data_IF_342766819292
#
_entry.id   IF_342766819292
#
_cell.length_a   1.000
_cell.length_b   1.000
_cell.length_c   1.000
_cell.angle_alpha   90.00
_cell.angle_beta   90.00
_cell.angle_gamma   90.00
#
_symmetry.space_group_name_H-M   'P 1'
#
loop_
_entity.id
_entity.type
_entity.pdbx_description
1 polymer ?
#
# COMPACT_ATOMS: atom_id res chain seq x y z
N UNK A 1 10.04 25.91 -49.96
CA UNK A 1 10.19 26.50 -49.27
C UNK A 1 8.55 27.21 -48.07
N UNK A 2 8.18 26.13 -47.51
CA UNK A 2 7.16 25.87 -46.81
C UNK A 2 7.84 26.00 -45.17
N UNK A 3 7.40 27.09 -44.14
CA UNK A 3 8.19 26.82 -42.50
C UNK A 3 7.65 26.02 -41.65
N UNK A 4 8.15 25.31 -41.60
CA UNK A 4 7.94 24.20 -40.56
C UNK A 4 7.67 25.14 -39.33
N UNK A 5 6.64 25.52 -38.85
CA UNK A 5 6.22 25.99 -37.80
C UNK A 5 6.64 24.72 -36.49
N UNK A 6 7.61 25.20 -35.78
CA UNK A 6 7.87 24.36 -34.18
C UNK A 6 6.26 24.49 -33.38
N UNK A 7 5.29 23.24 -33.76
CA UNK A 7 4.46 23.12 -32.66
C UNK A 7 5.20 23.21 -31.10
N UNK A 8 5.72 24.19 -29.91
CA UNK A 8 5.73 24.05 -29.00
C UNK A 8 4.56 23.30 -28.45
N UNK A 9 5.05 21.74 -27.92
CA UNK A 9 4.14 20.81 -26.96
C UNK A 9 4.13 21.30 -25.84
N UNK A 10 3.24 22.47 -25.45
CA UNK A 10 2.77 22.85 -24.14
C UNK A 10 1.60 21.33 -23.39
N UNK A 11 2.31 21.26 -21.79
CA UNK A 11 1.30 20.09 -21.83
C UNK A 11 -0.07 20.78 -21.36
N UNK A 12 -1.11 19.82 -22.19
CA UNK A 12 -2.39 19.78 -22.34
C UNK A 12 -2.51 20.06 -20.61
N UNK A 13 -3.25 21.12 -19.99
CA UNK A 13 -3.79 20.51 -18.83
C UNK A 13 -5.46 20.43 -18.85
N UNK A 14 -5.35 18.53 -18.82
CA UNK A 14 -7.13 18.52 -19.13
C UNK A 14 -7.26 18.84 -17.92
N UNK A 15 -8.32 19.60 -17.66
CA UNK A 15 -8.95 19.92 -16.47
C UNK A 15 -10.51 18.91 -16.27
N UNK A 16 -10.28 17.62 -15.30
CA UNK A 16 -10.92 16.56 -15.27
C UNK A 16 -12.23 17.86 -14.39
N UNK A 17 -13.35 18.04 -15.28
CA UNK A 17 -14.43 18.71 -14.89
C UNK A 17 -14.98 18.44 -13.56
N UNK A 18 -14.89 16.97 -13.18
CA UNK A 18 -15.19 16.32 -11.58
C UNK A 18 -14.04 16.35 -10.99
N UNK A 19 -14.22 16.43 -9.18
CA UNK A 19 -13.95 16.04 -8.13
C UNK A 19 -13.51 14.67 -8.16
N UNK A 20 -12.29 14.19 -8.11
CA UNK A 20 -11.57 12.98 -8.21
C UNK A 20 -10.23 12.61 -7.21
N UNK A 21 -10.53 11.43 -6.27
CA UNK A 21 -9.38 10.85 -5.26
C UNK A 21 -8.81 9.93 -6.35
N UNK A 22 -7.13 9.87 -5.65
CA UNK A 22 -6.62 8.63 -6.16
C UNK A 22 -6.06 7.81 -4.98
N UNK A 23 -6.61 6.37 -4.86
CA UNK A 23 -6.41 5.04 -4.42
C UNK A 23 -5.13 4.37 -4.53
N UNK A 24 -4.41 4.31 -3.51
CA UNK A 24 -2.93 3.52 -3.56
C UNK A 24 -3.60 2.32 -3.18
N UNK A 25 -3.29 1.01 -3.95
CA UNK A 25 -3.50 -0.31 -3.43
C UNK A 25 -2.39 -0.99 -1.62
N UNK A 26 -2.83 -1.24 -1.19
CA UNK A 26 -1.94 -1.85 0.14
C UNK A 26 -0.92 -3.38 -0.35
N UNK A 27 -1.07 -4.29 -0.03
CA UNK A 27 -0.22 -5.60 -0.10
C UNK A 27 -1.13 -6.27 0.10
N UNK A 28 -1.11 -7.42 -1.03
CA UNK A 28 -2.34 -7.97 -1.38
C UNK A 28 -1.72 -9.23 -2.68
N UNK A 29 -2.57 -9.97 -3.26
CA UNK A 29 -2.35 -11.13 -4.24
C UNK A 29 -1.76 -9.96 -5.60
N UNK A 30 -0.58 -10.35 -5.85
CA UNK A 30 -0.05 -9.90 -6.86
C UNK A 30 0.45 -10.83 -7.82
N UNK A 31 -0.02 -11.44 -9.22
CA UNK A 31 0.60 -11.94 -10.62
C UNK A 31 2.05 -11.61 -10.58
N UNK A 32 2.79 -12.66 -11.16
CA UNK A 32 4.00 -12.59 -11.67
C UNK A 32 4.06 -11.81 -13.15
N UNK A 33 5.47 -10.53 -12.79
CA UNK A 33 5.78 -9.61 -13.57
C UNK A 33 4.66 -8.77 -13.33
N UNK A 34 4.43 -7.91 -12.22
CA UNK A 34 3.06 -6.72 -11.90
C UNK A 34 3.80 -5.49 -13.14
N UNK A 35 4.74 -5.61 -13.67
CA UNK A 35 4.95 -4.45 -15.06
C UNK A 35 5.26 -5.36 -16.25
N UNK A 36 4.64 -6.80 -16.48
CA UNK A 36 4.82 -7.41 -17.69
C UNK A 36 3.98 -6.47 -18.34
N UNK A 37 2.64 -6.32 -18.14
CA UNK A 37 1.51 -5.75 -19.40
C UNK A 37 1.76 -4.67 -19.98
N UNK A 38 3.25 -3.80 -19.65
CA UNK A 38 3.38 -2.73 -19.90
C UNK A 38 5.18 -2.59 -20.01
N UNK A 39 6.17 -3.88 -20.51
CA UNK A 39 7.36 -4.50 -20.41
C UNK A 39 7.54 -3.72 -22.34
N UNK A 40 6.46 -2.96 -22.94
CA UNK A 40 7.05 -2.31 -24.39
C UNK A 40 7.22 -1.01 -24.48
N UNK A 41 6.76 -0.61 -23.11
CA UNK A 41 6.89 0.45 -22.75
C UNK A 41 8.20 0.83 -22.14
N UNK A 42 9.01 -0.16 -21.12
CA UNK A 42 10.31 -0.43 -20.74
C UNK A 42 11.32 0.74 -20.83
N UNK A 43 11.45 1.64 -21.65
CA UNK A 43 12.49 3.24 -22.02
C UNK A 43 11.91 4.05 -21.64
N UNK A 44 10.43 4.09 -21.55
CA UNK A 44 9.97 5.31 -20.66
C UNK A 44 9.70 5.54 -19.91
N UNK A 45 9.99 4.49 -18.80
CA UNK A 45 10.49 4.31 -17.06
C UNK A 45 11.85 3.56 -16.83
N UNK A 46 12.65 3.55 -17.24
CA UNK A 46 13.78 2.98 -17.14
C UNK A 46 14.31 3.42 -16.09
N UNK A 47 14.44 4.96 -15.83
CA UNK A 47 14.81 5.95 -15.04
C UNK A 47 14.10 5.14 -13.37
N UNK A 48 13.30 4.63 -13.25
CA UNK A 48 12.61 4.02 -12.13
C UNK A 48 12.88 2.85 -11.62
N UNK A 49 13.52 2.09 -12.69
CA UNK A 49 13.94 0.56 -12.47
C UNK A 49 15.71 0.64 -12.20
N UNK A 50 16.16 2.01 -12.52
CA UNK A 50 17.74 1.92 -12.39
C UNK A 50 17.61 3.04 -10.86
N UNK A 51 16.93 3.53 -10.22
CA UNK A 51 16.59 4.44 -9.01
C UNK A 51 16.25 3.02 -7.97
N UNK A 52 15.53 2.47 -8.68
CA UNK A 52 14.51 1.06 -7.80
C UNK A 52 15.86 0.28 -6.71
N UNK A 53 16.57 -0.25 -8.19
CA UNK A 53 17.80 -1.05 -8.20
C UNK A 53 19.36 -0.06 -7.63
N UNK A 54 19.46 1.29 -7.82
CA UNK A 54 20.52 1.57 -7.22
C UNK A 54 19.54 1.69 -5.37
N UNK A 55 18.83 2.08 -4.95
CA UNK A 55 18.18 2.38 -3.43
C UNK A 55 18.10 1.16 -2.87
N UNK A 56 17.74 -0.20 -3.46
CA UNK A 56 17.62 -1.20 -2.77
C UNK A 56 19.29 -1.83 -3.05
N UNK A 57 20.42 -1.40 -4.06
CA UNK A 57 21.35 -1.93 -4.14
C UNK A 57 21.55 -3.45 -4.33
N UNK A 58 20.40 -3.75 -5.22
CA UNK A 58 20.63 -5.06 -5.96
C UNK A 58 19.37 -5.03 -7.23
N UNK A 59 19.40 -6.14 -8.17
CA UNK A 59 18.45 -6.08 -9.30
C UNK A 59 17.07 -6.53 -9.10
N UNK A 60 16.72 -5.49 -8.20
CA UNK A 60 15.25 -5.62 -7.92
C UNK A 60 14.26 -5.73 -8.98
N UNK A 61 14.53 -4.64 -9.93
CA UNK A 61 13.48 -4.32 -11.10
C UNK A 61 13.60 -5.40 -11.92
N UNK A 62 14.17 -6.49 -12.18
CA UNK A 62 14.30 -7.65 -12.87
C UNK A 62 13.34 -8.73 -12.25
N UNK A 63 12.67 -8.82 -11.04
CA UNK A 63 11.64 -9.56 -10.28
C UNK A 63 10.27 -8.47 -10.54
N UNK A 64 10.08 -7.43 -11.27
CA UNK A 64 8.80 -7.10 -11.60
C UNK A 64 8.21 -7.18 -13.09
N UNK A 65 9.22 -7.87 -13.59
CA UNK A 65 8.86 -8.65 -14.74
C UNK A 65 8.83 -10.35 -14.81
N UNK A 66 7.86 -10.82 -15.92
CA UNK A 66 7.50 -12.19 -15.77
C UNK A 66 9.05 -13.07 -16.12
N UNK A 67 9.72 -13.07 -15.42
CA UNK A 67 11.44 -14.20 -15.29
C UNK A 67 11.59 -15.38 -14.80
N UNK A 68 10.46 -15.69 -13.82
CA UNK A 68 10.67 -16.74 -12.84
C UNK A 68 8.98 -17.81 -12.88
N UNK A 69 9.36 -18.89 -12.98
CA UNK A 69 7.51 -19.42 -12.65
C UNK A 69 6.50 -18.86 -11.20
N UNK A 70 5.34 -18.75 -11.60
CA UNK A 70 4.48 -18.30 -10.99
C UNK A 70 4.58 -18.75 -9.12
N UNK A 71 5.06 -19.82 -9.29
CA UNK A 71 5.17 -20.15 -7.49
C UNK A 71 6.76 -19.50 -7.01
N UNK A 72 7.90 -19.08 -7.79
CA UNK A 72 8.99 -18.84 -7.33
C UNK A 72 8.49 -17.19 -7.01
N UNK A 73 7.69 -16.78 -8.30
CA UNK A 73 7.15 -15.50 -8.16
C UNK A 73 6.32 -15.33 -6.47
N UNK A 74 5.25 -15.66 -6.18
CA UNK A 74 4.42 -16.19 -5.21
C UNK A 74 5.51 -15.85 -4.17
N UNK A 75 6.13 -17.11 -4.02
CA UNK A 75 6.94 -17.18 -2.72
C UNK A 75 8.27 -15.74 -2.67
N UNK A 76 8.39 -15.03 -3.55
CA UNK A 76 8.85 -13.77 -3.68
C UNK A 76 8.52 -12.79 -3.04
N UNK A 77 7.08 -12.42 -3.48
CA UNK A 77 6.39 -11.48 -3.25
C UNK A 77 5.36 -11.89 -2.08
N UNK A 78 5.37 -13.53 -1.15
CA UNK A 78 4.94 -13.81 0.60
C UNK A 78 6.04 -13.14 1.49
N UNK A 79 7.31 -12.48 1.15
CA UNK A 79 7.89 -11.69 1.84
C UNK A 79 7.27 -10.48 1.67
N UNK A 80 7.07 -9.95 2.24
CA UNK A 80 6.86 -8.48 2.87
C UNK A 80 7.99 -7.50 2.96
N UNK A 81 8.87 -7.93 2.42
CA UNK A 81 9.91 -6.77 2.81
C UNK A 81 10.66 -6.92 1.34
N UNK A 82 9.53 -8.23 0.34
CA UNK A 82 9.51 -7.54 -0.93
C UNK A 82 8.37 -7.19 -1.99
N UNK A 83 7.43 -7.52 -0.95
CA UNK A 83 5.90 -6.93 -1.80
C UNK A 83 5.76 -5.36 -1.93
N UNK A 84 6.55 -5.08 -0.69
CA UNK A 84 5.89 -3.71 -0.41
C UNK A 84 6.59 -2.24 -1.22
N UNK A 85 8.31 -2.76 -1.50
CA UNK A 85 8.88 -1.94 -2.63
C UNK A 85 8.17 -2.26 -4.42
N UNK A 86 7.79 -3.55 -4.23
CA UNK A 86 7.31 -3.97 -5.41
C UNK A 86 5.99 -3.26 -5.99
N UNK A 87 5.36 -3.26 -5.09
CA UNK A 87 3.71 -2.64 -5.31
C UNK A 87 4.23 -1.09 -5.11
N UNK A 88 4.61 -0.37 -4.09
CA UNK A 88 5.31 1.14 -4.42
C UNK A 88 5.85 1.50 -5.83
N UNK A 89 6.91 0.49 -6.22
CA UNK A 89 7.79 1.24 -7.56
C UNK A 89 6.34 0.77 -8.89
N UNK A 90 6.10 -0.11 -8.46
CA UNK A 90 5.12 -0.41 -9.83
C UNK A 90 3.73 0.80 -10.10
N UNK A 91 3.09 1.27 -8.47
CA UNK A 91 2.07 1.91 -8.75
C UNK A 91 3.14 3.20 -9.52
N UNK A 92 4.18 3.80 -9.22
CA UNK A 92 4.40 4.61 -9.45
C UNK A 92 5.27 4.81 -11.05
N UNK A 93 5.17 3.97 -11.23
CA UNK A 93 5.98 3.40 -12.69
C UNK A 93 4.06 3.53 -13.72
N UNK A 94 3.31 2.92 -12.92
CA UNK A 94 1.88 3.14 -13.96
C UNK A 94 1.22 4.19 -13.84
N UNK A 95 1.37 5.29 -12.83
CA UNK A 95 1.15 6.69 -12.79
C UNK A 95 1.95 7.21 -13.66
N UNK A 96 3.21 7.13 -13.62
CA UNK A 96 4.44 7.82 -14.72
C UNK A 96 3.98 8.26 -16.61
N UNK A 97 3.91 6.40 -16.41
CA UNK A 97 3.37 6.08 -17.56
C UNK A 97 2.18 6.76 -18.42
N UNK A 98 1.17 6.65 -17.75
CA UNK A 98 0.26 7.22 -18.19
C UNK A 98 0.24 8.83 -18.27
N UNK A 99 0.93 9.20 -17.53
CA UNK A 99 1.57 11.08 -17.80
C UNK A 99 2.08 10.79 -19.06
N UNK A 100 3.36 10.79 -19.03
CA UNK A 100 4.24 10.38 -20.19
C UNK A 100 3.78 9.73 -21.48
N UNK A 101 2.78 8.78 -21.57
CA UNK A 101 2.03 8.53 -22.91
C UNK A 101 0.68 9.68 -23.40
N UNK A 102 0.41 9.84 -22.04
CA UNK A 102 -0.86 10.67 -22.47
C UNK A 102 -0.78 12.00 -22.27
N UNK A 103 -0.09 12.64 -21.47
CA UNK A 103 0.15 13.72 -20.90
C UNK A 103 -1.00 14.48 -20.18
N UNK A 104 -1.04 12.99 -19.70
CA UNK A 104 -2.59 13.51 -18.31
C UNK A 104 -1.80 12.94 -17.00
N UNK A 105 -1.09 13.96 -16.10
CA UNK A 105 -1.10 14.08 -14.47
C UNK A 105 -2.67 13.52 -13.89
N UNK A 106 -2.41 12.31 -13.44
CA UNK A 106 -3.35 11.75 -12.46
C UNK A 106 -3.27 12.35 -11.31
N UNK A 107 -1.79 12.60 -10.92
CA UNK A 107 -1.84 13.21 -9.33
C UNK A 107 -2.39 14.84 -9.24
N UNK A 108 -1.80 15.24 -10.24
CA UNK A 108 -1.89 17.39 -10.19
C UNK A 108 -3.34 17.81 -10.05
N UNK A 109 -4.18 17.38 -10.71
CA UNK A 109 -5.79 18.01 -10.20
C UNK A 109 -6.63 16.53 -9.27
N UNK A 110 -5.92 15.74 -8.54
CA UNK A 110 -6.69 15.17 -7.59
C UNK A 110 -7.08 15.94 -6.09
N UNK A 111 -8.07 15.84 -5.73
CA UNK A 111 -8.72 16.24 -4.59
C UNK A 111 -8.20 16.02 -3.44
N UNK A 112 -7.49 14.40 -3.23
CA UNK A 112 -6.95 14.01 -2.16
C UNK A 112 -6.19 13.02 -2.76
N UNK A 113 -5.85 12.38 -2.08
CA UNK A 113 -4.91 10.90 -2.60
C UNK A 113 -4.95 10.47 -1.22
N UNK A 114 -4.94 8.86 -0.69
CA UNK A 114 -5.43 8.05 -0.05
C UNK A 114 -4.66 6.29 -0.49
N UNK A 115 -4.45 5.74 0.45
CA UNK A 115 -3.83 4.26 0.20
C UNK A 115 -4.45 3.40 1.49
N UNK A 116 -4.20 1.92 1.09
CA UNK A 116 -4.64 1.26 1.57
C UNK A 116 -3.39 0.95 2.59
N UNK A 117 -3.31 0.86 3.60
CA UNK A 117 -2.33 0.58 4.83
C UNK A 117 -1.13 1.40 3.83
N UNK A 118 0.03 0.33 3.24
CA UNK A 118 1.03 0.37 2.36
C UNK A 118 0.86 1.44 1.02
N UNK A 119 -0.43 1.38 0.98
CA UNK A 119 -0.40 2.49 -0.26
C UNK A 119 -0.46 3.71 0.01
N UNK A 120 -0.83 4.19 1.61
CA UNK A 120 -0.37 5.09 2.08
C UNK A 120 1.25 6.02 1.83
N UNK A 121 2.31 4.53 2.29
CA UNK A 121 3.74 5.31 1.43
C UNK A 121 3.51 5.81 0.24
N UNK A 122 3.35 5.13 -1.06
CA UNK A 122 3.18 5.33 -2.36
C UNK A 122 1.84 6.66 -2.23
N UNK A 123 1.03 7.26 -1.95
CA UNK A 123 0.55 8.42 -2.07
C UNK A 123 1.04 9.40 -1.54
N UNK A 124 2.11 8.93 -0.47
CA UNK A 124 3.18 10.08 0.22
C UNK A 124 4.35 10.22 -0.70
N UNK A 125 4.55 9.61 -2.03
CA UNK A 125 5.46 9.30 -3.17
C UNK A 125 5.20 9.85 -4.00
N UNK A 126 3.89 9.50 -4.71
CA UNK A 126 3.13 10.11 -5.75
C UNK A 126 2.71 12.02 -5.34
N UNK A 127 2.70 12.31 -4.15
CA UNK A 127 2.35 13.25 -3.92
C UNK A 127 3.50 14.61 -3.70
N UNK A 128 4.68 13.79 -3.40
CA UNK A 128 5.73 14.19 -3.40
C UNK A 128 6.24 14.71 -2.07
N UNK A 129 5.51 14.22 -1.38
CA UNK A 129 5.73 14.66 0.40
C UNK A 129 7.48 13.96 0.73
N UNK A 130 7.57 12.24 0.24
CA UNK A 130 8.71 12.05 0.14
C UNK A 130 9.22 11.53 -1.13
N UNK A 131 10.63 11.95 -1.48
CA UNK A 131 10.81 11.31 -2.89
C UNK A 131 10.99 9.43 -3.46
N UNK A 132 11.28 9.20 -4.31
CA UNK A 132 10.78 7.91 -4.65
C UNK A 132 12.45 7.03 -3.81
N UNK A 133 13.22 7.32 -4.18
CA UNK A 133 14.40 6.13 -3.23
C UNK A 133 13.86 6.61 -1.68
N UNK A 134 13.46 7.21 -1.29
CA UNK A 134 13.45 7.06 0.42
C UNK A 134 12.19 6.75 0.40
N UNK A 135 10.80 6.70 -0.20
CA UNK A 135 9.94 5.81 -0.15
C UNK A 135 10.10 4.17 -0.53
N UNK A 136 10.64 3.95 -1.30
CA UNK A 136 11.46 2.31 -1.56
C UNK A 136 12.13 1.35 -0.04
N UNK A 137 13.36 2.62 0.22
CA UNK A 137 14.03 2.62 1.25
C UNK A 137 13.12 2.14 2.34
N UNK A 138 12.42 2.86 2.80
CA UNK A 138 11.72 2.75 4.08
C UNK A 138 10.70 1.53 3.90
N UNK A 139 9.84 1.44 2.95
CA UNK A 139 8.92 0.11 2.60
C UNK A 139 9.75 -1.06 2.78
N UNK A 140 10.50 -1.25 2.12
CA UNK A 140 11.64 -1.96 2.27
C UNK A 140 12.00 -2.68 3.42
N UNK A 141 12.77 -1.46 4.53
CA UNK A 141 12.65 -1.74 5.64
C UNK A 141 11.60 -1.89 6.24
N UNK A 142 10.72 -1.40 6.47
CA UNK A 142 9.09 -1.30 7.21
C UNK A 142 8.37 -3.32 6.86
N UNK A 143 9.17 -3.97 5.43
CA UNK A 143 9.00 -5.18 5.50
C UNK A 143 9.48 -5.81 6.23
N UNK A 144 11.01 -5.51 6.40
CA UNK A 144 12.20 -6.41 7.24
C UNK A 144 12.24 -6.43 8.12
N UNK A 145 12.04 -5.04 9.12
CA UNK A 145 11.52 -5.25 10.31
C UNK A 145 10.50 -5.71 11.33
N UNK A 146 9.19 -6.10 9.87
CA UNK A 146 7.82 -6.22 10.66
C UNK A 146 8.33 -8.14 10.56
N UNK A 147 9.25 -8.64 9.67
CA UNK A 147 9.61 -10.11 9.36
C UNK A 147 10.02 -10.62 10.17
N UNK A 148 11.41 -9.92 10.49
CA UNK A 148 12.10 -10.22 11.89
C UNK A 148 11.53 -9.91 13.02
N UNK A 149 10.89 -9.21 13.49
CA UNK A 149 10.06 -9.08 14.80
C UNK A 149 8.35 -9.77 14.86
N UNK A 150 8.53 -10.52 13.84
CA UNK A 150 7.43 -11.76 13.88
C UNK A 150 7.88 -13.01 13.78
N UNK A 151 9.64 -13.55 13.25
CA UNK A 151 9.90 -14.65 12.92
C UNK A 151 9.73 -15.75 14.13
N UNK A 152 9.40 -16.89 13.86
CA UNK A 152 8.76 -18.02 14.56
C UNK A 152 7.92 -18.16 15.69
N UNK A 153 7.04 -16.97 15.39
CA UNK A 153 5.77 -16.03 16.03
C UNK A 153 4.83 -16.50 15.69
N UNK A 154 3.50 -17.17 16.11
CA UNK A 154 1.70 -17.50 15.66
C UNK A 154 0.84 -16.07 15.53
N UNK A 155 1.44 -15.26 14.04
CA UNK A 155 0.81 -14.42 14.23
C UNK A 155 0.01 -14.77 12.99
N UNK A 156 -0.93 -13.54 12.77
CA UNK A 156 -1.43 -13.71 11.14
C UNK A 156 -2.73 -12.41 11.28
N UNK A 157 -3.83 -12.46 10.85
CA UNK A 157 -4.89 -11.57 10.37
C UNK A 157 -6.00 -12.40 10.05
N UNK A 158 -7.48 -12.00 10.50
CA UNK A 158 -8.75 -13.07 9.75
C UNK A 158 -9.40 -11.44 9.64
N UNK A 159 -9.66 -11.62 8.52
CA UNK A 159 -11.14 -11.18 7.70
C UNK A 159 -12.22 -11.21 8.30
N UNK A 160 -13.31 -10.23 8.88
CA UNK A 160 -14.42 -10.73 9.28
C UNK A 160 -15.50 -9.93 8.43
N UNK A 161 -16.36 -10.87 7.77
CA UNK A 161 -17.49 -10.05 7.08
C UNK A 161 -18.59 -10.69 8.19
N UNK A 162 -18.98 -9.64 8.19
CA UNK A 162 -20.16 -8.52 9.31
C UNK A 162 -21.73 -7.91 8.82
N UNK A 163 -22.59 -8.24 9.13
CA UNK A 163 -23.87 -7.62 8.85
C UNK A 163 -23.59 -5.89 9.16
N UNK A 164 -23.83 -5.28 8.18
CA UNK A 164 -23.68 -3.80 8.57
C UNK A 164 -24.07 -3.21 9.67
N UNK A 165 -25.19 -3.53 10.21
CA UNK A 165 -25.80 -2.88 11.48
C UNK A 165 -25.50 -3.12 12.74
N UNK A 166 -24.18 -4.31 12.79
CA UNK A 166 -23.56 -4.19 13.63
C UNK A 166 -22.15 -3.83 13.72
N UNK A 167 -21.89 -3.15 12.73
CA UNK A 167 -20.12 -2.95 12.39
C UNK A 167 -19.59 -1.96 13.80
N UNK A 168 -20.29 -1.09 14.26
CA UNK A 168 -20.09 -0.28 15.68
C UNK A 168 -19.65 -1.38 16.53
N UNK A 169 -20.44 -2.53 17.03
CA UNK A 169 -20.33 -3.10 18.26
C UNK A 169 -19.27 -3.85 18.11
N UNK A 170 -19.01 -4.49 16.75
CA UNK A 170 -17.66 -5.17 16.24
C UNK A 170 -16.93 -4.42 16.84
N UNK A 171 -16.56 -3.47 15.73
CA UNK A 171 -15.49 -2.57 15.98
C UNK A 171 -14.90 -2.34 17.62
N UNK A 172 -15.59 -1.51 18.46
CA UNK A 172 -15.78 -1.48 19.54
C UNK A 172 -15.53 -2.64 20.49
N UNK A 173 -16.14 -3.84 20.00
CA UNK A 173 -15.65 -4.71 20.44
C UNK A 173 -14.43 -5.57 20.35
N UNK A 174 -13.41 -5.51 19.25
CA UNK A 174 -12.10 -5.59 18.53
C UNK A 174 -11.06 -4.86 19.27
N UNK A 175 -11.61 -3.32 19.59
CA UNK A 175 -10.88 -2.57 20.18
C UNK A 175 -10.65 -2.87 21.79
N UNK A 176 -11.75 -3.56 22.71
CA UNK A 176 -11.96 -3.68 23.75
C UNK A 176 -10.88 -5.30 23.85
N UNK A 177 -10.37 -5.80 22.99
CA UNK A 177 -9.96 -6.64 23.07
C UNK A 177 -8.48 -6.84 22.72
N UNK A 178 -8.09 -5.76 22.02
CA UNK A 178 -6.74 -5.04 21.67
C UNK A 178 -6.53 -6.10 20.24
N UNK A 179 -7.13 -6.41 18.92
CA UNK A 179 -6.85 -7.09 17.82
C UNK A 179 -7.90 -5.77 16.96
N UNK A 180 -8.20 -5.13 17.08
CA UNK A 180 -8.62 -4.59 16.12
C UNK A 180 -7.52 -4.22 14.78
N UNK A 181 -7.45 -4.24 13.59
CA UNK A 181 -6.26 -4.48 12.39
C UNK A 181 -6.69 -3.28 11.55
N UNK A 182 -8.04 -3.92 11.01
CA UNK A 182 -8.46 -2.38 10.22
C UNK A 182 -10.27 -2.29 9.75
N UNK A 183 -10.43 -1.23 9.36
CA UNK A 183 -11.94 -1.39 9.07
C UNK A 183 -12.10 -1.04 7.52
N UNK A 184 -12.28 -1.65 7.14
CA UNK A 184 -12.42 -1.81 5.71
C UNK A 184 -13.46 -0.90 4.92
N UNK A 185 -15.06 -1.73 5.75
CA UNK A 185 -15.86 -1.03 5.35
C UNK A 185 -16.96 -1.21 6.94
N UNK A 186 -18.20 -1.14 6.49
CA UNK A 186 -19.16 -1.32 7.70
C UNK A 186 -19.18 -2.79 7.49
N UNK A 187 -19.21 -3.24 5.92
CA UNK A 187 -19.34 -5.25 6.61
C UNK A 187 -18.28 -6.21 6.46
N UNK A 188 -16.97 -5.07 6.40
CA UNK A 188 -15.62 -5.92 6.30
C UNK A 188 -14.69 -4.75 7.37
N UNK A 189 -14.32 -6.02 8.85
CA UNK A 189 -13.29 -5.50 9.45
C UNK A 189 -12.13 -6.57 9.78
N UNK A 190 -11.07 -6.20 9.60
CA UNK A 190 -9.81 -7.15 9.87
C UNK A 190 -9.48 -7.13 11.36
N UNK A 191 -8.95 -8.43 12.32
CA UNK A 191 -8.84 -8.92 12.93
C UNK A 191 -7.54 -9.22 13.06
N UNK A 192 -6.43 -8.97 13.90
CA UNK A 192 -4.91 -9.04 14.05
C UNK A 192 -4.04 -9.40 14.61
N UNK A 193 -3.28 -10.00 14.95
CA UNK A 193 -2.39 -10.50 16.37
C UNK A 193 -2.48 -11.89 16.17
N UNK A 194 -2.05 -12.78 17.72
CA UNK A 194 -1.98 -13.92 17.98
C UNK A 194 -3.16 -14.67 17.48
N UNK A 195 -2.72 -16.03 16.62
CA UNK A 195 -3.84 -16.30 16.05
C UNK A 195 -5.19 -17.11 17.02
N UNK A 196 -4.52 -17.53 18.32
CA UNK A 196 -5.42 -17.79 19.32
C UNK A 196 -6.19 -16.86 19.85
N UNK A 197 -5.56 -15.86 20.19
CA UNK A 197 -6.72 -14.66 20.52
C UNK A 197 -7.54 -14.52 19.37
N UNK A 198 -7.11 -14.28 18.12
CA UNK A 198 -8.02 -14.09 17.21
C UNK A 198 -9.04 -14.79 16.69
N UNK A 199 -8.82 -15.89 17.52
CA UNK A 199 -9.90 -17.63 17.64
C UNK A 199 -10.84 -17.53 18.28
N UNK A 200 -10.38 -16.80 19.81
CA UNK A 200 -11.10 -16.42 21.00
C UNK A 200 -11.87 -15.25 21.04
N UNK A 201 -12.05 -14.36 20.71
CA UNK A 201 -12.28 -13.03 20.02
C UNK A 201 -13.83 -13.65 18.95
N UNK A 202 -13.17 -14.92 17.50
CA UNK A 202 -14.57 -14.73 16.93
C UNK A 202 -15.01 -15.64 18.15
N UNK A 203 -14.99 -16.50 18.77
CA UNK A 203 -16.10 -17.05 19.89
C UNK A 203 -16.47 -16.27 21.01
N UNK A 204 -16.25 -15.45 21.23
CA UNK A 204 -16.86 -14.27 21.79
C UNK A 204 -17.52 -13.58 21.68
N UNK A 205 -17.79 -12.91 19.66
CA UNK A 205 -18.25 -12.42 18.76
C UNK A 205 -19.45 -13.14 18.78
N UNK A 206 -19.37 -14.23 19.02
CA UNK A 206 -20.05 -15.49 18.69
C UNK A 206 -21.22 -15.50 19.43
N UNK A 207 -21.01 -15.73 20.60
CA UNK A 207 -21.67 -16.01 21.85
C UNK A 207 -21.71 -14.61 22.23
N UNK A 208 -21.94 -13.00 22.14
CA UNK A 208 -22.49 -11.78 22.50
C UNK A 208 -23.31 -11.08 21.32
N UNK A 209 -22.96 -10.97 20.31
CA UNK A 209 -23.42 -10.94 18.71
C UNK A 209 -23.78 -12.09 18.00
N UNK A 210 -24.46 -13.12 18.46
CA UNK A 210 -24.91 -14.48 17.43
C UNK A 210 -25.26 -14.03 16.28
N UNK A 211 -25.94 -12.73 15.82
CA UNK A 211 -26.21 -12.42 14.20
C UNK A 211 -24.79 -11.29 13.18
N UNK A 212 -24.06 -11.18 13.92
CA UNK A 212 -23.46 -9.87 13.23
C UNK A 212 -22.50 -10.85 12.15
N UNK A 213 -21.56 -11.87 12.96
CA UNK A 213 -20.59 -12.20 11.75
C UNK A 213 -21.12 -13.74 10.85
N UNK A 214 -21.23 -12.85 9.70
CA UNK A 214 -21.87 -14.09 8.75
C UNK A 214 -20.49 -14.92 8.26
N UNK A 215 -18.93 -14.35 7.91
CA UNK A 215 -17.87 -15.14 7.80
C UNK A 215 -16.92 -14.57 8.65
N UNK A 216 -15.56 -15.47 8.83
CA UNK A 216 -14.17 -15.40 9.09
C UNK A 216 -13.24 -15.88 8.05
N UNK A 217 -12.45 -15.22 8.09
CA UNK A 217 -11.25 -15.57 6.66
C UNK A 217 -10.23 -15.35 7.28
N UNK A 218 -9.38 -16.48 7.42
CA UNK A 218 -7.83 -16.42 7.65
C UNK A 218 -6.83 -15.86 6.41
N UNK A 219 -6.17 -14.14 6.80
CA UNK A 219 -6.09 -14.07 5.50
C UNK A 219 -4.44 -14.68 5.56
N UNK A 220 -3.60 -15.12 4.43
CA UNK A 220 -2.33 -15.93 3.68
C UNK A 220 -1.54 -15.24 4.10
N UNK A 221 -1.29 -14.27 5.37
CA UNK A 221 0.04 -13.49 6.17
C UNK A 221 0.04 -13.76 7.35
N UNK A 222 1.80 -14.24 7.59
CA UNK A 222 1.59 -14.11 9.29
C UNK A 222 2.05 -12.98 9.83
N UNK A 223 2.06 -12.04 9.18
CA UNK A 223 2.16 -10.61 10.09
C UNK A 223 1.28 -10.12 10.65
N UNK A 224 0.78 -9.45 12.07
CA UNK A 224 0.17 -9.18 12.45
C UNK A 224 0.05 -7.35 11.91
N UNK A 225 -0.56 -7.25 10.91
CA UNK A 225 -0.38 -5.60 10.35
C UNK A 225 -1.82 -4.74 11.13
N UNK A 226 -1.03 -3.82 11.58
CA UNK A 226 -1.80 -2.81 12.60
C UNK A 226 -2.28 -3.60 13.83
N UNK A 227 -1.19 -4.17 14.49
CA UNK A 227 -1.43 -4.31 15.43
C UNK A 227 -0.27 -3.65 16.14
N UNK A 228 -0.67 -3.83 17.87
CA UNK A 228 0.59 -3.28 18.76
C UNK A 228 1.64 -4.09 19.19
N UNK A 229 1.56 -4.98 18.57
CA UNK A 229 2.78 -6.07 18.39
C UNK A 229 3.93 -5.08 17.68
N UNK A 230 3.55 -4.50 16.43
CA UNK A 230 4.53 -4.43 16.17
C UNK A 230 4.95 -2.52 16.35
N UNK A 231 4.39 -2.10 17.23
CA UNK A 231 5.11 -1.02 17.92
C UNK A 231 6.40 -1.24 17.99
N UNK A 232 7.44 -1.87 18.22
CA UNK A 232 9.04 -1.79 18.14
C UNK A 232 9.34 -1.38 17.19
N UNK A 233 8.62 -1.84 16.16
CA UNK A 233 9.43 -0.82 14.44
C UNK A 233 9.25 0.05 14.37
N UNK A 234 8.41 1.17 15.20
CA UNK A 234 8.26 2.63 15.14
C UNK A 234 9.51 3.72 15.06
N UNK A 235 10.07 3.77 15.96
CA UNK A 235 11.24 4.27 16.05
C UNK A 235 12.35 4.58 15.19
N UNK A 236 12.42 3.07 14.06
CA UNK A 236 13.20 3.09 13.33
C UNK A 236 13.06 3.62 11.80
N UNK A 237 11.60 3.21 11.68
CA UNK A 237 10.87 3.97 10.72
C UNK A 237 11.01 5.09 10.48
N UNK A 238 10.55 5.78 11.98
CA UNK A 238 10.71 7.42 12.42
C UNK A 238 12.02 8.20 11.59
N UNK A 239 13.03 7.73 12.46
CA UNK A 239 14.25 7.59 11.80
C UNK A 239 14.83 7.74 10.33
N UNK A 240 13.86 6.61 9.45
CA UNK A 240 14.18 7.04 8.11
C UNK A 240 13.57 8.14 7.44
N UNK A 241 12.60 9.00 7.83
CA UNK A 241 11.94 9.96 7.36
C UNK A 241 12.04 11.23 7.84
N UNK A 242 13.29 11.15 8.98
CA UNK A 242 13.49 12.66 9.41
C UNK A 242 13.93 13.56 8.70
N UNK A 243 13.58 14.64 8.54
CA UNK A 243 14.27 15.65 7.43
C UNK A 243 13.83 15.28 5.79
N UNK A 244 12.84 13.99 5.78
CA UNK A 244 12.95 13.19 4.55
C UNK A 244 11.61 14.14 3.36
N UNK A 245 10.87 14.72 4.27
CA UNK A 245 9.68 15.28 4.10
C UNK A 245 9.48 16.95 3.46
N UNK A 246 8.91 16.77 2.41
CA UNK A 246 8.97 17.89 1.29
C UNK A 246 7.20 18.57 1.92
N UNK A 247 7.32 19.49 1.37
CA UNK A 247 5.30 20.35 1.74
C UNK A 247 4.41 19.72 0.70
N UNK A 248 3.74 19.37 1.73
CA UNK A 248 2.54 18.90 1.29
C UNK A 248 1.61 19.97 0.32
N UNK A 249 1.37 19.36 -1.18
CA UNK A 249 0.85 19.37 -2.24
C UNK A 249 -0.91 19.78 -2.43
N UNK A 250 -0.83 18.29 -2.33
CA UNK A 250 -2.43 17.30 -2.32
C UNK A 250 -2.83 17.13 -0.85
N UNK A 251 -4.09 17.19 -0.24
CA UNK A 251 -4.15 16.65 1.00
C UNK A 251 -4.18 15.28 0.83
N UNK A 252 -3.72 14.41 1.97
CA UNK A 252 -3.67 12.73 2.07
C UNK A 252 -4.64 12.69 3.05
N UNK A 253 -5.02 11.86 3.00
CA UNK A 253 -6.35 10.83 3.92
C UNK A 253 -6.14 9.61 4.89
N UNK A 254 -5.56 10.07 5.68
CA UNK A 254 -4.47 9.47 7.04
C UNK A 254 -5.31 8.13 7.25
N UNK A 255 -4.67 7.10 7.42
CA UNK A 255 -4.92 5.66 7.81
C UNK A 255 -5.47 6.05 9.18
N UNK A 256 -4.75 6.34 10.13
CA UNK A 256 -4.44 6.55 11.45
C UNK A 256 -5.93 7.07 11.69
N UNK A 257 -6.08 8.08 11.43
CA UNK A 257 -7.58 8.66 11.91
C UNK A 257 -8.81 8.39 10.85
N UNK A 258 -8.50 8.37 9.81
CA UNK A 258 -9.21 8.38 8.14
C UNK A 258 -9.79 9.68 8.04
N UNK A 259 -9.11 10.67 8.74
CA UNK A 259 -9.41 12.43 8.31
C UNK A 259 -8.09 12.95 6.96
N UNK A 260 -8.85 14.12 6.65
CA UNK A 260 -7.54 14.68 5.66
C UNK A 260 -6.78 15.08 6.58
N UNK A 261 -5.15 14.83 6.51
CA UNK A 261 -3.81 15.30 6.99
C UNK A 261 -3.67 16.81 6.33
N UNK A 262 -3.28 17.79 6.46
CA UNK A 262 -2.84 19.14 5.94
C UNK A 262 -1.27 19.01 6.19
N UNK A 263 -0.96 18.08 7.08
CA UNK A 263 0.81 18.06 7.60
C UNK A 263 0.85 17.13 7.42
#
# INVERSE_FOLDING_TARGET
MWPITTLSKSKQHFRFFSKYAVTCPGQGLYRNGVLELVKTQKSLFQHYLDELDAALNCKFSDKLFANSSETEAKQWLSKTANAQPAILASTCILSNLVETEHQISIIDNASYLLGHSLGEYTALVLSGIIDFTTGIKVVRRRGQLMEDLCSGQNYGMIALLIKPKFAKEVIELAQEHNVLGNINSNYQVVISGEITKLKEFIDILRKIQKMALIKAVQLPVSIPFHSEILKPVVPELKSLLDGALNDQKIPIISNLNGQVSNQ
#
